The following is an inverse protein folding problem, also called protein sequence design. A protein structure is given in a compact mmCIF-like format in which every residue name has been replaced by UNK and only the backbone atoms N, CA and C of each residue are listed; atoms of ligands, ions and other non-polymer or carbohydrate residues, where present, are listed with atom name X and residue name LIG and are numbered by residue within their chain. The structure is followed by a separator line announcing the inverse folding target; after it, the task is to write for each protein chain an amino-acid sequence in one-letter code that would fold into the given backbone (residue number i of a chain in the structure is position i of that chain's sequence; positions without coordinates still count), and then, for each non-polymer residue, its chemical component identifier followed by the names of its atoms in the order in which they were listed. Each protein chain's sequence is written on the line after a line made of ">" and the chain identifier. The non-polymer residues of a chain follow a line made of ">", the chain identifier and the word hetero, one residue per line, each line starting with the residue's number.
data_IF_056367512364
#
_entry.id   IF_056367512364
#
_cell.length_a   1.000
_cell.length_b   1.000
_cell.length_c   1.000
_cell.angle_alpha   90.00
_cell.angle_beta   90.00
_cell.angle_gamma   90.00
#
_symmetry.space_group_name_H-M   'P 1'
#
loop_
_entity.id
_entity.type
_entity.pdbx_description
1 polymer ?
#
# COMPACT_ATOMS: atom_id res chain seq x y z
N UNK A 1 -3.05 -60.42 51.69
CA UNK A 1 -3.35 -58.72 51.48
C UNK A 1 -1.88 -57.93 51.73
N UNK A 2 -1.91 -57.58 50.13
CA UNK A 2 -0.40 -56.35 50.12
C UNK A 2 -1.11 -55.35 48.97
N UNK A 3 -1.29 -54.18 48.73
CA UNK A 3 -2.08 -53.81 48.14
C UNK A 3 -0.93 -52.71 47.06
N UNK A 4 -1.08 -53.00 45.26
CA UNK A 4 -0.15 -52.31 44.93
C UNK A 4 -0.41 -51.25 44.30
N UNK A 5 0.21 -50.32 44.72
CA UNK A 5 0.16 -48.64 44.71
C UNK A 5 0.41 -48.46 42.86
N UNK A 6 -0.84 -48.10 42.40
CA UNK A 6 -0.98 -47.70 41.19
C UNK A 6 -0.85 -46.30 41.02
N UNK A 7 0.78 -45.69 41.01
CA UNK A 7 0.82 -44.69 40.84
C UNK A 7 0.56 -44.18 38.99
N UNK A 8 -0.29 -43.31 38.86
CA UNK A 8 -0.96 -42.38 37.27
C UNK A 8 0.09 -41.00 37.36
N UNK A 9 0.80 -41.39 37.03
CA UNK A 9 1.50 -40.26 36.27
C UNK A 9 0.59 -39.72 35.30
N UNK A 10 -0.46 -38.90 35.76
CA UNK A 10 -0.79 -37.48 34.54
C UNK A 10 -0.21 -36.88 34.13
N UNK A 11 0.23 -37.60 32.84
CA UNK A 11 1.50 -36.78 31.46
C UNK A 11 0.39 -35.21 30.96
N UNK A 12 0.57 -34.31 31.82
CA UNK A 12 -0.04 -32.96 31.66
C UNK A 12 0.76 -32.58 30.55
N UNK A 13 -0.05 -32.85 29.00
CA UNK A 13 0.16 -32.77 28.23
C UNK A 13 -0.49 -31.19 27.74
N UNK A 14 0.71 -30.03 28.79
CA UNK A 14 0.45 -28.56 28.49
C UNK A 14 0.60 -28.34 26.63
N UNK A 15 -0.88 -28.46 26.03
CA UNK A 15 -0.80 -27.53 24.83
C UNK A 15 -0.13 -26.26 24.79
N UNK A 16 1.24 -26.11 24.64
CA UNK A 16 1.90 -25.04 24.36
C UNK A 16 0.96 -24.86 22.78
N UNK A 17 0.02 -23.97 22.96
CA UNK A 17 -0.90 -22.81 21.55
C UNK A 17 0.11 -22.19 21.58
N UNK A 18 1.80 -22.06 21.28
CA UNK A 18 2.45 -20.96 20.51
C UNK A 18 1.00 -20.49 18.99
N UNK A 19 1.11 -19.28 19.57
CA UNK A 19 0.77 -18.22 18.92
C UNK A 19 1.92 -18.28 17.78
N UNK A 20 2.43 -19.64 16.69
CA UNK A 20 3.05 -19.02 15.50
C UNK A 20 2.91 -17.74 14.83
N UNK A 21 3.59 -16.47 15.03
CA UNK A 21 3.04 -15.25 14.46
C UNK A 21 3.33 -15.89 13.33
N UNK A 22 2.73 -14.97 12.19
CA UNK A 22 2.33 -15.84 10.81
C UNK A 22 3.95 -14.83 10.17
N UNK A 23 4.57 -15.78 9.75
CA UNK A 23 5.38 -15.28 8.93
C UNK A 23 5.29 -13.66 8.21
N UNK A 24 6.22 -12.67 8.41
CA UNK A 24 5.92 -11.65 7.53
C UNK A 24 5.99 -11.75 6.21
N UNK A 25 4.93 -10.14 5.38
CA UNK A 25 5.21 -10.38 3.72
C UNK A 25 6.65 -9.47 3.58
N UNK A 26 7.32 -9.16 3.16
CA UNK A 26 8.47 -9.06 2.49
C UNK A 26 8.54 -8.15 1.04
N UNK A 27 9.03 -7.28 0.32
CA UNK A 27 9.93 -7.17 -0.91
C UNK A 27 10.51 -6.50 -0.98
N UNK A 28 11.53 -7.49 -1.32
CA UNK A 28 13.04 -6.82 -1.66
C UNK A 28 13.59 -5.85 -3.24
N UNK A 29 12.54 -6.42 -3.78
CA UNK A 29 12.04 -6.21 -5.22
C UNK A 29 11.81 -4.46 -5.65
N UNK A 30 10.92 -3.97 -4.93
CA UNK A 30 10.18 -2.72 -5.61
C UNK A 30 11.24 -1.45 -4.86
N UNK A 31 11.51 -0.84 -5.71
CA UNK A 31 12.54 0.34 -5.34
C UNK A 31 11.60 1.79 -5.18
N UNK A 32 11.59 2.51 -3.75
CA UNK A 32 11.18 3.59 -3.91
C UNK A 32 11.52 4.92 -5.02
N UNK A 33 12.62 4.87 -5.46
CA UNK A 33 13.30 5.85 -6.36
C UNK A 33 12.95 5.54 -7.72
N UNK A 34 12.43 6.34 -8.52
CA UNK A 34 11.72 6.12 -9.80
C UNK A 34 13.08 6.39 -10.56
N UNK A 35 13.21 5.50 -12.19
CA UNK A 35 14.18 5.57 -12.72
C UNK A 35 13.95 7.24 -13.87
N UNK A 36 15.04 7.72 -13.79
CA UNK A 36 14.37 9.00 -15.14
C UNK A 36 14.58 8.33 -16.27
N UNK A 37 13.32 9.55 -16.93
CA UNK A 37 13.42 8.58 -18.15
C UNK A 37 13.54 10.22 -19.00
N UNK A 38 14.46 9.83 -20.21
CA UNK A 38 14.26 11.28 -21.24
C UNK A 38 13.58 10.35 -22.26
N UNK A 39 13.47 10.14 -22.38
CA UNK A 39 12.51 9.73 -23.86
C UNK A 39 10.93 8.78 -23.57
N UNK A 40 10.14 8.89 -24.19
CA UNK A 40 8.52 8.23 -23.70
C UNK A 40 8.53 7.01 -25.28
N UNK A 41 8.24 6.23 -24.62
CA UNK A 41 7.48 4.63 -25.30
C UNK A 41 6.12 5.14 -25.78
N UNK A 42 5.44 4.73 -26.72
CA UNK A 42 4.44 4.89 -27.45
C UNK A 42 3.24 4.64 -26.30
N UNK A 43 2.99 3.87 -25.47
CA UNK A 43 2.03 3.81 -24.60
C UNK A 43 2.25 5.04 -23.26
N UNK A 44 3.38 5.63 -23.46
CA UNK A 44 3.79 6.37 -22.32
C UNK A 44 3.53 7.93 -22.32
N UNK A 45 2.68 8.35 -20.96
CA UNK A 45 2.23 9.44 -21.11
C UNK A 45 2.67 10.42 -19.73
N UNK A 46 2.93 11.80 -19.89
CA UNK A 46 3.41 12.75 -18.51
C UNK A 46 2.25 12.73 -17.80
N UNK A 47 2.25 12.91 -16.67
CA UNK A 47 1.84 13.24 -15.66
C UNK A 47 2.38 14.10 -14.73
N UNK A 48 1.48 15.55 -14.67
CA UNK A 48 2.35 16.68 -13.32
C UNK A 48 1.64 16.19 -12.41
N UNK A 49 2.34 16.02 -10.98
CA UNK A 49 1.90 15.60 -9.83
C UNK A 49 1.42 17.27 -9.52
N UNK A 50 0.15 17.44 -8.63
CA UNK A 50 -0.18 18.83 -8.01
C UNK A 50 0.05 18.01 -6.62
N UNK A 51 -0.26 17.11 -5.60
CA UNK A 51 -0.51 16.53 -4.58
C UNK A 51 0.91 16.25 -4.04
N UNK A 52 1.36 15.94 -2.81
CA UNK A 52 2.26 15.61 -1.94
C UNK A 52 2.03 14.66 -1.34
N UNK A 53 1.21 14.01 -1.49
CA UNK A 53 0.57 12.70 -0.81
C UNK A 53 1.58 11.37 -1.27
N UNK A 54 2.62 12.17 -2.41
CA UNK A 54 3.74 10.68 -2.38
C UNK A 54 4.69 11.33 -1.65
N UNK A 55 4.90 12.73 -1.14
CA UNK A 55 6.23 13.26 -1.25
C UNK A 55 7.48 12.83 -0.32
N UNK A 56 7.77 12.23 -0.61
CA UNK A 56 9.28 11.61 0.65
C UNK A 56 10.68 12.10 -0.18
N UNK A 57 10.20 12.09 -1.54
CA UNK A 57 11.74 12.44 -1.90
C UNK A 57 11.33 13.58 -2.96
N UNK A 58 12.37 14.48 -3.75
CA UNK A 58 12.12 14.87 -5.15
C UNK A 58 11.03 14.96 -6.32
N UNK A 59 11.58 13.53 -6.55
CA UNK A 59 10.85 12.88 -7.69
C UNK A 59 8.78 12.81 -7.52
N UNK A 60 8.27 12.81 -6.20
CA UNK A 60 7.04 13.25 -5.90
C UNK A 60 6.69 14.55 -5.73
N UNK A 61 7.92 15.57 -5.54
CA UNK A 61 7.64 17.03 -5.24
C UNK A 61 6.44 17.54 -6.43
N UNK A 62 5.53 18.73 -5.94
CA UNK A 62 4.99 19.28 -6.71
C UNK A 62 5.59 20.07 -7.96
N UNK A 63 4.63 19.39 -9.07
CA UNK A 63 5.21 19.55 -10.29
C UNK A 63 6.27 18.75 -10.77
N UNK A 64 6.36 17.85 -10.14
CA UNK A 64 7.18 16.71 -10.58
C UNK A 64 6.64 16.29 -12.14
N UNK A 65 7.34 15.86 -12.80
CA UNK A 65 6.35 15.16 -14.31
C UNK A 65 6.99 13.90 -14.05
N UNK A 66 6.07 12.83 -13.40
CA UNK A 66 5.80 11.45 -13.57
C UNK A 66 5.92 10.61 -15.04
N UNK A 67 6.16 9.72 -15.33
CA UNK A 67 5.91 9.07 -16.65
C UNK A 67 4.79 7.62 -16.11
N UNK A 68 4.00 7.89 -16.66
CA UNK A 68 3.11 6.71 -16.66
C UNK A 68 2.76 5.85 -18.05
N UNK A 69 2.68 4.27 -17.82
CA UNK A 69 2.86 3.12 -18.90
C UNK A 69 1.17 2.93 -18.91
N UNK A 70 0.14 3.09 -19.56
CA UNK A 70 -1.02 3.29 -19.60
C UNK A 70 -1.47 1.83 -20.44
N UNK A 71 -0.49 1.03 -20.87
CA UNK A 71 -0.55 -0.38 -21.46
C UNK A 71 0.12 -1.68 -20.32
N UNK A 72 0.29 -0.52 -19.45
CA UNK A 72 1.27 -1.60 -18.40
C UNK A 72 0.44 -3.07 -18.21
N UNK A 73 -0.41 -2.58 -17.30
CA UNK A 73 -1.81 -3.64 -17.19
C UNK A 73 -2.47 -4.62 -17.86
N UNK A 74 -2.08 -4.46 -19.34
CA UNK A 74 -2.65 -5.08 -20.13
C UNK A 74 -2.88 -6.56 -20.93
N UNK A 75 -1.56 -7.14 -19.98
CA UNK A 75 -1.42 -8.16 -19.94
C UNK A 75 -0.39 -8.55 -18.65
N UNK A 76 -0.34 -8.01 -17.60
CA UNK A 76 0.61 -7.90 -16.15
C UNK A 76 -0.63 -8.02 -15.59
N UNK A 77 -0.68 -8.67 -14.39
CA UNK A 77 -1.17 -8.41 -12.92
C UNK A 77 -0.54 -6.92 -12.20
N UNK A 78 -1.40 -6.80 -11.57
CA UNK A 78 -1.01 -5.59 -10.27
C UNK A 78 -0.38 -5.50 -9.19
N UNK A 79 0.85 -5.78 -9.03
CA UNK A 79 1.33 -5.47 -7.92
C UNK A 79 1.48 -5.00 -6.53
N UNK A 80 1.72 -5.20 -5.59
CA UNK A 80 1.52 -4.83 -4.58
C UNK A 80 2.92 -3.74 -4.43
N UNK A 81 3.21 -2.88 -4.02
CA UNK A 81 4.03 -2.17 -3.97
C UNK A 81 4.32 -1.29 -5.40
N UNK A 82 3.22 -1.56 -6.37
CA UNK A 82 3.24 -0.50 -7.88
C UNK A 82 2.16 1.06 -7.49
N UNK A 83 3.65 1.69 -7.90
CA UNK A 83 2.78 3.18 -7.96
C UNK A 83 1.77 3.00 -9.40
N UNK A 84 0.31 3.30 -8.79
CA UNK A 84 -0.59 3.34 -10.06
C UNK A 84 -1.06 5.07 -10.63
N UNK A 85 -1.38 4.90 -11.38
CA UNK A 85 -2.33 5.94 -11.91
C UNK A 85 -3.64 5.67 -12.11
N UNK A 86 -4.58 6.59 -11.38
CA UNK A 86 -6.00 6.11 -11.24
C UNK A 86 -7.09 7.31 -11.42
N UNK A 87 -8.15 6.96 -12.03
CA UNK A 87 -8.92 7.71 -11.82
C UNK A 87 -10.13 7.36 -10.39
N UNK A 88 -10.25 9.03 -10.18
CA UNK A 88 -10.65 9.35 -8.70
C UNK A 88 -12.72 9.18 -8.85
N UNK A 89 -13.11 8.93 -7.31
CA UNK A 89 -14.71 9.37 -7.47
C UNK A 89 -14.84 11.08 -7.60
N UNK A 90 -13.95 11.81 -8.00
CA UNK A 90 -14.55 12.92 -8.16
C UNK A 90 -15.21 13.72 -9.18
N UNK A 91 -16.33 14.23 -8.39
CA UNK A 91 -17.45 14.61 -9.49
C UNK A 91 -17.37 15.95 -10.33
N UNK A 92 -17.74 15.76 -11.30
CA UNK A 92 -17.33 16.99 -12.32
C UNK A 92 -17.35 18.41 -11.85
N UNK A 93 -18.30 18.19 -10.86
CA UNK A 93 -18.56 19.67 -10.18
C UNK A 93 -17.02 19.72 -9.58
N UNK A 94 -16.88 19.16 -8.93
CA UNK A 94 -15.42 18.83 -7.62
C UNK A 94 -14.12 19.21 -8.48
N UNK A 95 -14.26 18.62 -9.64
CA UNK A 95 -12.74 18.76 -11.21
C UNK A 95 -13.48 20.25 -11.61
N UNK A 96 -14.66 20.65 -11.57
CA UNK A 96 -14.36 22.21 -12.41
C UNK A 96 -14.15 23.47 -11.26
N UNK A 97 -14.17 23.21 -9.96
CA UNK A 97 -13.75 24.35 -8.96
C UNK A 97 -12.44 24.03 -8.42
N UNK A 98 -12.03 22.84 -8.71
CA UNK A 98 -10.68 22.93 -8.90
C UNK A 98 -10.33 21.83 -6.97
N UNK A 99 -11.55 21.46 -6.69
CA UNK A 99 -11.76 20.89 -5.12
C UNK A 99 -10.73 19.82 -5.48
N UNK A 100 -10.79 18.89 -6.41
CA UNK A 100 -10.35 17.84 -6.72
C UNK A 100 -10.10 17.55 -8.10
N UNK A 101 -9.02 16.29 -7.84
CA UNK A 101 -8.33 15.97 -9.44
C UNK A 101 -9.32 14.91 -10.04
N UNK A 102 -9.36 15.24 -11.49
CA UNK A 102 -10.01 13.60 -11.91
C UNK A 102 -8.93 12.35 -11.85
N UNK A 103 -7.94 12.94 -12.08
CA UNK A 103 -7.23 11.43 -11.68
C UNK A 103 -5.76 11.90 -10.43
N UNK A 104 -5.56 10.99 -9.75
CA UNK A 104 -4.56 10.78 -8.50
C UNK A 104 -3.72 9.60 -8.61
N UNK A 105 -2.17 9.55 -8.31
CA UNK A 105 -1.66 8.56 -7.69
C UNK A 105 -1.26 8.08 -6.47
N UNK A 106 -1.30 6.43 -6.25
CA UNK A 106 -1.16 6.07 -5.23
C UNK A 106 -0.33 4.16 -5.28
N UNK A 107 0.15 3.95 -4.29
CA UNK A 107 0.71 2.67 -3.96
C UNK A 107 -0.30 2.04 -3.70
N UNK A 108 -0.15 0.80 -4.09
CA UNK A 108 -0.97 -0.46 -3.92
C UNK A 108 -0.62 -1.12 -2.90
N UNK A 109 -0.91 -1.11 -1.52
CA UNK A 109 -1.16 -2.06 -0.12
C UNK A 109 -1.86 -3.03 -0.57
N UNK A 110 -3.06 -3.49 -0.69
CA UNK A 110 -3.60 -4.78 -0.56
C UNK A 110 -4.26 -5.52 -2.08
N UNK A 111 -3.92 -6.05 -2.41
CA UNK A 111 -4.49 -7.02 -3.84
C UNK A 111 -6.28 -7.62 -3.31
N UNK A 112 -7.08 -7.82 -4.39
CA UNK A 112 -8.27 -8.75 -4.59
C UNK A 112 -8.25 -9.80 -3.49
N UNK A 113 -9.44 -9.62 -2.38
CA UNK A 113 -9.42 -10.95 -1.67
C UNK A 113 -8.59 -10.66 -0.10
N UNK A 114 -7.77 -9.79 -0.42
CA UNK A 114 -7.26 -9.70 1.21
C UNK A 114 -8.04 -8.93 2.04
N UNK A 115 -7.07 -8.89 3.14
CA UNK A 115 -7.69 -8.51 4.50
C UNK A 115 -6.49 -7.35 4.83
N UNK A 116 -6.96 -6.07 4.72
CA UNK A 116 -5.99 -5.36 5.41
C UNK A 116 -6.34 -4.63 6.58
N UNK A 117 -5.18 -4.75 7.38
CA UNK A 117 -5.30 -3.65 9.05
C UNK A 117 -4.70 -2.40 8.94
N UNK A 118 -4.83 -1.66 9.54
CA UNK A 118 -3.44 -0.66 10.12
C UNK A 118 -3.32 -0.80 11.70
N UNK A 119 -2.22 -0.71 12.61
CA UNK A 119 -2.29 -0.92 13.54
C UNK A 119 -1.36 0.48 13.82
N UNK A 120 -1.50 1.12 14.62
CA UNK A 120 -0.15 2.33 15.10
C UNK A 120 0.42 2.42 14.00
N UNK A 121 0.30 2.59 12.32
CA UNK A 121 1.33 2.89 11.57
C UNK A 121 2.12 1.81 10.75
N UNK A 122 1.63 0.64 10.84
CA UNK A 122 1.51 -0.54 10.41
C UNK A 122 0.43 -1.64 10.25
N UNK A 123 0.71 -1.32 8.39
CA UNK A 123 -0.09 -2.23 7.77
C UNK A 123 0.13 -4.14 8.32
N UNK A 124 -1.04 -4.86 8.33
CA UNK A 124 -1.25 -6.27 7.96
C UNK A 124 -1.92 -6.49 7.28
N UNK A 125 -1.66 -7.41 6.26
CA UNK A 125 -2.77 -8.11 5.20
C UNK A 125 -2.88 -9.74 6.02
N UNK A 126 -3.96 -10.13 6.59
CA UNK A 126 -4.53 -11.19 6.32
C UNK A 126 -3.90 -11.57 7.79
N UNK A 127 -3.71 -10.84 8.07
CA UNK A 127 -3.20 -10.83 9.90
C UNK A 127 -1.72 -10.91 9.79
N UNK A 128 -0.90 -10.67 8.72
CA UNK A 128 0.40 -11.06 8.48
C UNK A 128 1.31 -9.52 8.28
N UNK A 129 2.35 -8.99 9.29
CA UNK A 129 2.96 -7.88 9.30
C UNK A 129 2.95 -8.12 7.42
N UNK A 130 3.13 -6.46 7.05
CA UNK A 130 3.67 -6.30 5.77
C UNK A 130 5.18 -5.64 5.77
N UNK A 131 6.11 -6.41 5.88
CA UNK A 131 7.54 -5.64 6.20
C UNK A 131 8.22 -5.24 5.26
N UNK A 132 7.36 -3.78 4.67
CA UNK A 132 8.78 -3.11 3.96
C UNK A 132 8.21 -1.21 4.27
N UNK A 133 9.15 -0.65 2.80
CA UNK A 133 9.60 0.68 3.32
C UNK A 133 8.10 1.28 3.28
N UNK A 134 6.56 1.14 2.13
CA UNK A 134 5.87 1.15 2.42
C UNK A 134 4.45 0.65 3.29
N UNK A 135 4.98 -0.65 3.68
CA UNK A 135 4.23 -1.43 4.88
C UNK A 135 3.49 -0.43 6.20
N UNK A 136 4.64 0.97 6.69
CA UNK A 136 4.88 1.39 7.67
C UNK A 136 4.30 2.97 7.10
N UNK A 137 3.58 3.85 8.10
CA UNK A 137 2.97 5.44 7.97
C UNK A 137 4.97 5.69 8.23
N UNK A 138 4.99 6.97 6.94
CA UNK A 138 5.63 7.80 6.77
C UNK A 138 5.87 9.11 7.70
N UNK A 139 6.84 9.16 8.65
CA UNK A 139 7.26 10.94 9.18
C UNK A 139 8.46 10.85 8.96
N UNK A 140 8.57 11.82 8.86
CA UNK A 140 10.12 12.73 8.61
C UNK A 140 11.24 12.90 9.85
N UNK A 141 9.83 13.04 11.11
CA UNK A 141 10.24 13.12 12.50
C UNK A 141 10.68 11.87 13.53
N UNK A 142 10.20 10.46 12.82
CA UNK A 142 10.01 9.64 13.45
C UNK A 142 9.24 9.40 15.09
N UNK A 143 8.44 10.20 15.43
CA UNK A 143 7.83 10.06 16.69
C UNK A 143 6.62 9.49 16.70
N UNK A 144 5.74 9.16 15.62
CA UNK A 144 4.20 8.59 15.66
C UNK A 144 4.03 7.20 15.46
N UNK A 145 4.84 6.42 14.50
CA UNK A 145 4.64 4.90 14.68
C UNK A 145 4.94 4.11 16.03
N UNK A 146 3.96 2.97 15.86
CA UNK A 146 3.63 2.65 17.32
C UNK A 146 3.04 3.29 18.24
N UNK A 147 2.43 4.62 18.24
CA UNK A 147 1.76 5.79 19.24
C UNK A 147 0.12 5.37 18.86
N UNK A 148 -0.62 5.75 19.80
CA UNK A 148 -1.79 6.35 19.33
C UNK A 148 -2.24 6.83 18.68
N UNK A 149 -0.94 7.96 18.51
CA UNK A 149 -1.37 8.83 17.37
C UNK A 149 -1.08 8.60 15.82
N UNK A 150 -0.25 7.47 15.72
CA UNK A 150 -0.29 7.00 13.96
C UNK A 150 -1.48 6.37 13.67
N UNK A 151 -1.64 6.38 12.22
CA UNK A 151 -3.19 5.98 11.80
C UNK A 151 -3.72 4.92 12.13
N UNK A 152 -4.52 3.95 12.47
CA UNK A 152 -5.02 3.23 12.57
C UNK A 152 -6.77 2.85 11.71
N UNK A 153 -6.69 1.91 11.20
CA UNK A 153 -7.77 1.61 10.19
C UNK A 153 -8.62 -0.13 10.55
N UNK A 154 -9.57 -0.32 11.16
CA UNK A 154 -10.30 -1.07 11.11
C UNK A 154 -10.12 -2.34 9.45
N UNK A 155 -10.55 -3.29 10.23
CA UNK A 155 -10.11 -4.61 8.60
C UNK A 155 -11.05 -4.05 7.60
N UNK A 156 -10.35 -3.68 6.75
CA UNK A 156 -10.62 -3.38 5.04
C UNK A 156 -10.79 -4.95 4.28
N UNK A 157 -12.13 -5.42 3.67
CA UNK A 157 -12.02 -6.82 3.28
C UNK A 157 -11.71 -6.36 1.88
N UNK A 158 -11.00 -6.79 1.03
CA UNK A 158 -11.12 -5.87 -0.10
C UNK A 158 -12.08 -7.75 -0.75
N UNK A 159 -12.90 -6.82 -1.87
CA UNK A 159 -13.69 -8.01 -2.69
C UNK A 159 -12.86 -8.26 -4.01
N UNK A 160 -12.96 -8.89 -5.12
CA UNK A 160 -12.58 -9.29 -6.36
C UNK A 160 -12.32 -8.15 -6.96
N UNK A 161 -11.22 -8.23 -7.38
CA UNK A 161 -10.93 -6.64 -8.37
C UNK A 161 -10.85 -5.23 -8.07
N UNK A 162 -10.85 -5.43 -6.28
CA UNK A 162 -10.48 -4.26 -5.96
C UNK A 162 -9.29 -4.25 -5.21
N UNK A 163 -8.82 -2.99 -5.26
CA UNK A 163 -7.78 -2.73 -4.42
C UNK A 163 -7.49 -1.95 -3.06
N UNK A 164 -6.56 -1.60 -2.28
CA UNK A 164 -6.13 -0.44 -0.80
C UNK A 164 -5.40 -0.30 -1.90
N UNK A 165 -5.29 1.30 -2.27
CA UNK A 165 -4.52 2.54 -2.44
C UNK A 165 -4.17 3.01 -1.49
N UNK A 166 -2.71 3.38 -0.70
CA UNK A 166 -2.45 4.76 -0.65
C UNK A 166 -1.28 5.48 -0.61
N UNK A 167 -0.93 6.95 -0.61
CA UNK A 167 -0.51 7.81 -1.07
C UNK A 167 1.01 7.68 0.23
N UNK A 168 2.22 7.22 0.05
CA UNK A 168 3.04 7.55 0.58
C UNK A 168 3.08 8.20 1.73
N UNK A 169 2.53 9.34 1.83
CA UNK A 169 2.32 9.91 2.96
C UNK A 169 0.77 9.88 3.61
N UNK A 170 0.54 9.40 4.52
CA UNK A 170 -0.81 8.86 4.72
C UNK A 170 -1.76 9.72 4.82
N UNK A 171 -1.22 10.99 6.18
CA UNK A 171 -1.77 12.01 6.66
C UNK A 171 -2.07 13.45 5.59
N UNK A 172 -1.95 12.72 4.51
CA UNK A 172 -1.80 14.00 3.35
C UNK A 172 -2.58 13.09 2.31
N UNK A 173 -2.72 11.97 1.95
CA UNK A 173 -3.13 11.40 0.78
C UNK A 173 -4.63 10.65 1.14
N UNK A 174 -4.98 10.19 2.40
CA UNK A 174 -5.92 9.90 2.98
C UNK A 174 -5.63 7.85 2.27
N UNK A 175 -6.84 6.81 2.55
CA UNK A 175 -6.90 5.88 1.88
C UNK A 175 -8.04 5.71 1.06
N UNK A 176 -7.73 4.59 0.06
CA UNK A 176 -8.47 4.73 -0.93
C UNK A 176 -9.04 3.10 -0.97
N UNK A 177 -10.14 2.78 -0.03
CA UNK A 177 -10.03 1.07 -0.15
C UNK A 177 -10.35 -0.16 -0.38
N UNK A 178 -11.14 0.75 -1.74
CA UNK A 178 -12.24 -0.19 -2.62
C UNK A 178 -11.77 0.13 -3.72
N UNK A 179 -10.36 0.70 -4.57
CA UNK A 179 -10.47 0.55 -5.75
C UNK A 179 -10.57 -0.15 -6.67
N UNK A 180 -11.59 -0.10 -7.77
CA UNK A 180 -12.01 -1.46 -8.87
C UNK A 180 -10.19 -1.29 -9.78
N UNK A 181 -10.51 -2.03 -10.54
CA UNK A 181 -9.31 -2.77 -11.03
C UNK A 181 -9.39 -1.24 -12.47
N UNK A 182 -11.17 -1.36 -12.67
CA UNK A 182 -11.16 -0.29 -13.72
C UNK A 182 -10.83 1.06 -13.84
N UNK A 183 -10.66 1.30 -12.69
CA UNK A 183 -10.18 2.62 -12.72
C UNK A 183 -9.13 3.11 -12.50
N UNK A 184 -7.84 1.95 -12.44
CA UNK A 184 -6.29 1.84 -12.01
C UNK A 184 -6.16 2.06 -14.03
N UNK A 185 -5.50 3.05 -14.32
CA UNK A 185 -5.56 3.76 -15.93
C UNK A 185 -4.19 3.48 -16.00
N UNK A 186 -2.80 2.84 -15.26
CA UNK A 186 -1.74 2.79 -15.89
C UNK A 186 -0.70 2.36 -14.84
N UNK A 187 0.72 2.46 -14.52
CA UNK A 187 1.66 2.08 -13.92
C UNK A 187 2.74 3.60 -14.11
N UNK A 188 3.15 4.38 -13.12
CA UNK A 188 4.23 4.97 -12.43
C UNK A 188 5.48 4.33 -13.16
N UNK A 189 6.47 4.44 -14.09
CA UNK A 189 7.16 3.97 -14.51
C UNK A 189 8.84 4.40 -13.86
N UNK A 190 8.69 5.93 -14.71
CA UNK A 190 9.70 7.13 -13.87
C UNK A 190 9.26 8.36 -13.56
N UNK A 191 10.28 8.80 -14.01
CA UNK A 191 10.15 10.41 -14.06
C UNK A 191 10.92 11.27 -14.87
N UNK A 192 10.45 12.43 -15.36
CA UNK A 192 11.27 12.94 -16.16
C UNK A 192 11.74 14.45 -15.01
N UNK A 193 13.36 14.15 -14.78
CA UNK A 193 13.86 15.50 -14.24
C UNK A 193 13.99 16.75 -14.54
N UNK A 194 13.84 17.66 -13.47
CA UNK A 194 13.93 19.18 -14.16
C UNK A 194 15.00 19.21 -14.68
N UNK A 195 15.24 19.72 -15.87
CA UNK A 195 17.05 20.27 -16.37
C UNK A 195 16.70 22.10 -15.45
#
# INVERSE_FOLDING_TARGET
>A
MNKVAHIMIFLAFVLLTGCSEKQPITDELTKYDLPITEKLDSNQIIHVIKSDGMYRSEQYSGNSQLVIDRGFYDNKGINRGDVVYFDTEASDEQIKNGNQTQYDIARVIGLPGEMVTIQKGQVFINNRKLDTFYGKEYYTSGFINGTEKAHSIDEVKLTEGHYFLVGDVWWRSGFNEHVSKNRIKGKIVGWMKKK
#
